data_IF_076898451139
#
_entry.id   IF_076898451139
#
_cell.length_a   1.000
_cell.length_b   1.000
_cell.length_c   1.000
_cell.angle_alpha   90.00
_cell.angle_beta   90.00
_cell.angle_gamma   90.00
#
_symmetry.space_group_name_H-M   'P 1'
#
loop_
_entity.id
_entity.type
_entity.pdbx_description
1 polymer ?
#
# COMPACT_ATOMS: atom_id res chain seq x y z
N UNK A 1 -17.26 28.60 -5.51
CA UNK A 1 -17.06 28.26 -3.93
C UNK A 1 -18.58 27.46 -4.09
N UNK A 2 -17.90 25.91 -4.58
CA UNK A 2 -18.47 24.42 -4.24
C UNK A 2 -18.67 24.11 -2.55
N UNK A 3 -19.58 24.30 -2.25
CA UNK A 3 -19.69 23.69 -1.22
C UNK A 3 -18.99 21.95 -0.66
N UNK A 4 -17.70 21.74 -0.39
CA UNK A 4 -17.49 20.28 -0.24
C UNK A 4 -19.00 19.51 0.69
N UNK A 5 -18.90 18.35 0.23
CA UNK A 5 -19.98 17.32 0.41
C UNK A 5 -18.83 17.17 1.89
N UNK A 6 -19.58 17.52 2.95
CA UNK A 6 -19.75 17.64 4.26
C UNK A 6 -18.49 16.22 4.87
N UNK A 7 -17.24 16.33 4.23
CA UNK A 7 -16.48 15.59 5.14
C UNK A 7 -14.94 16.20 5.82
N UNK A 8 -14.22 15.51 6.79
CA UNK A 8 -13.40 15.87 7.45
C UNK A 8 -12.08 16.33 6.24
N UNK A 9 -11.42 17.34 6.17
CA UNK A 9 -9.99 17.59 5.29
C UNK A 9 -9.45 16.80 5.52
N UNK A 10 -9.03 15.99 6.94
CA UNK A 10 -7.74 15.52 6.70
C UNK A 10 -8.60 14.55 6.95
N UNK A 11 -8.50 12.86 6.76
CA UNK A 11 -8.98 11.63 6.74
C UNK A 11 -8.50 11.39 7.62
N UNK A 12 -9.77 10.73 8.32
CA UNK A 12 -9.67 10.24 10.17
C UNK A 12 -9.11 8.87 10.04
N UNK A 13 -7.96 8.79 10.80
CA UNK A 13 -6.88 8.15 11.41
C UNK A 13 -7.77 6.60 12.02
N UNK A 14 -8.30 5.58 11.56
CA UNK A 14 -9.29 4.43 11.80
C UNK A 14 -8.81 3.97 12.92
N UNK A 15 -7.47 3.73 13.57
CA UNK A 15 -6.69 2.63 14.68
C UNK A 15 -5.60 3.38 14.85
N UNK A 16 -5.86 4.63 15.97
CA UNK A 16 -4.89 5.16 16.60
C UNK A 16 -3.72 4.58 17.50
N UNK A 17 -2.57 4.71 17.30
CA UNK A 17 -1.00 4.73 18.15
C UNK A 17 -1.02 5.47 18.59
N UNK A 18 0.17 5.44 19.75
CA UNK A 18 0.56 6.30 20.79
C UNK A 18 1.10 7.88 20.10
N UNK A 19 1.51 7.50 19.00
CA UNK A 19 2.08 8.79 18.31
C UNK A 19 1.25 9.11 17.15
N UNK A 20 2.11 10.79 16.71
CA UNK A 20 1.69 11.30 15.78
C UNK A 20 2.51 11.06 14.88
N UNK A 21 1.96 10.90 13.31
CA UNK A 21 2.19 10.51 12.19
C UNK A 21 3.91 11.66 11.22
N UNK A 22 4.31 11.48 10.63
CA UNK A 22 5.23 12.17 10.01
C UNK A 22 5.10 11.87 8.85
N UNK A 23 5.56 12.40 7.57
CA UNK A 23 5.76 11.88 6.38
C UNK A 23 6.96 12.72 5.28
N UNK A 24 7.41 11.78 4.47
CA UNK A 24 8.24 12.93 3.64
C UNK A 24 8.22 11.48 2.25
N UNK A 25 7.99 12.03 0.85
CA UNK A 25 8.49 11.71 -0.26
C UNK A 25 9.82 11.58 -0.53
N UNK A 26 10.74 10.72 -1.19
CA UNK A 26 11.93 10.34 -1.72
C UNK A 26 11.73 9.66 -3.09
N UNK A 27 12.78 10.05 -4.05
CA UNK A 27 12.68 9.98 -5.36
C UNK A 27 14.36 10.13 -5.10
N UNK A 28 14.38 8.64 -6.04
CA UNK A 28 15.71 8.11 -6.39
C UNK A 28 15.96 8.00 -7.92
N UNK A 29 16.83 8.52 -8.75
CA UNK A 29 17.18 8.15 -10.09
C UNK A 29 17.92 6.92 -10.18
N UNK A 30 17.63 6.34 -11.38
CA UNK A 30 18.37 4.98 -11.47
C UNK A 30 19.83 5.10 -11.64
N UNK A 31 20.30 4.23 -11.46
CA UNK A 31 21.99 4.24 -11.74
C UNK A 31 22.66 3.10 -12.85
N UNK A 32 21.18 2.43 -13.50
CA UNK A 32 21.83 1.99 -14.83
C UNK A 32 20.88 2.39 -15.67
N UNK A 33 20.88 2.16 -16.95
CA UNK A 33 20.20 2.57 -18.44
C UNK A 33 18.77 1.41 -18.17
N UNK A 34 18.47 1.83 -18.10
CA UNK A 34 16.84 1.26 -17.89
C UNK A 34 16.20 0.86 -16.38
N UNK A 35 16.70 1.05 -15.65
CA UNK A 35 16.92 1.57 -14.37
C UNK A 35 15.66 3.28 -14.07
N UNK A 36 14.48 2.66 -13.31
CA UNK A 36 13.92 3.39 -13.11
C UNK A 36 13.92 4.79 -11.80
N UNK A 37 14.57 4.16 -10.97
CA UNK A 37 15.38 4.01 -9.60
C UNK A 37 13.96 3.93 -8.68
N UNK A 38 13.94 5.12 -7.63
CA UNK A 38 12.57 4.40 -6.82
C UNK A 38 12.19 5.55 -6.81
N UNK A 39 10.66 5.44 -6.06
CA UNK A 39 9.66 6.66 -5.23
C UNK A 39 9.07 6.15 -4.59
N UNK A 40 9.18 6.44 -3.50
CA UNK A 40 8.07 6.14 -2.19
C UNK A 40 7.99 7.20 -1.07
N UNK A 41 6.71 7.18 -0.29
CA UNK A 41 6.24 7.82 0.89
C UNK A 41 6.96 7.24 1.87
N UNK A 42 7.64 7.87 2.69
CA UNK A 42 7.75 7.63 4.03
C UNK A 42 7.19 7.96 5.41
N UNK A 43 6.33 6.81 5.96
CA UNK A 43 4.83 7.36 6.98
C UNK A 43 5.76 6.79 8.44
N UNK A 44 5.91 7.83 9.76
CA UNK A 44 6.80 7.21 10.61
C UNK A 44 6.14 7.87 12.06
N UNK A 45 6.75 7.22 12.86
CA UNK A 45 5.93 8.44 14.22
C UNK A 45 7.05 9.82 14.33
N UNK A 46 6.18 10.90 14.41
CA UNK A 46 6.70 12.24 15.13
C UNK A 46 5.89 12.58 16.25
N UNK A 47 6.83 13.50 17.04
CA UNK A 47 6.40 14.06 18.12
C UNK A 47 5.74 15.90 17.74
N UNK A 48 6.13 15.94 16.05
CA UNK A 48 6.04 17.15 15.65
C UNK A 48 4.43 17.41 15.79
N UNK A 49 3.89 18.70 16.26
CA UNK A 49 3.06 18.87 15.46
C UNK A 49 2.06 20.32 14.65
N UNK A 50 1.02 19.75 13.79
CA UNK A 50 0.89 20.32 12.77
C UNK A 50 0.31 21.96 13.38
N UNK A 51 1.02 22.43 12.65
CA UNK A 51 1.05 24.27 12.49
C UNK A 51 -0.34 24.55 12.12
N UNK A 52 -0.71 23.99 11.00
CA UNK A 52 -2.39 24.34 10.73
C UNK A 52 -2.31 22.97 9.62
N UNK A 53 -3.94 23.16 8.93
CA UNK A 53 -4.76 22.34 7.69
C UNK A 53 -3.08 21.99 6.37
N UNK A 54 -2.13 22.97 6.51
CA UNK A 54 -1.55 23.01 5.16
C UNK A 54 -0.42 22.00 5.86
N UNK A 55 -0.32 21.60 7.14
CA UNK A 55 0.84 20.95 7.50
C UNK A 55 0.58 19.17 6.78
N UNK A 56 -0.66 18.72 6.41
CA UNK A 56 -0.89 17.63 6.34
C UNK A 56 -1.04 18.08 4.43
N UNK A 57 -0.30 16.57 3.84
CA UNK A 57 -0.14 16.70 2.44
C UNK A 57 -1.83 16.14 2.24
N UNK A 58 -1.66 16.61 0.56
CA UNK A 58 -3.09 16.42 -0.10
C UNK A 58 -2.99 15.06 -1.00
N UNK A 59 -4.12 14.52 -0.14
CA UNK A 59 -4.58 12.91 -0.59
C UNK A 59 -4.32 12.48 -2.06
N UNK A 60 -4.69 13.30 -2.83
CA UNK A 60 -4.15 13.64 -4.03
C UNK A 60 -3.40 14.53 -4.63
N UNK A 61 -2.02 14.00 -5.11
CA UNK A 61 -1.27 15.11 -4.92
C UNK A 61 -1.20 16.31 -6.02
N UNK A 62 -1.63 15.23 -7.09
CA UNK A 62 -1.51 15.81 -8.45
C UNK A 62 -3.30 15.84 -9.37
N UNK A 63 -3.85 16.23 -10.19
CA UNK A 63 -5.01 15.78 -11.01
C UNK A 63 -4.65 14.57 -11.61
N UNK A 64 -3.56 14.22 -12.39
CA UNK A 64 -2.81 13.27 -13.00
C UNK A 64 -3.52 11.97 -12.68
N UNK A 65 -2.82 11.69 -11.06
CA UNK A 65 -3.16 10.81 -10.29
C UNK A 65 -5.12 10.01 -10.57
N UNK A 66 -6.12 11.29 -10.55
CA UNK A 66 -7.19 11.00 -10.52
C UNK A 66 -7.78 10.37 -12.35
N UNK A 67 -7.14 11.63 -12.58
CA UNK A 67 -6.80 11.12 -14.59
C UNK A 67 -6.71 9.52 -14.69
N UNK A 68 -5.81 9.16 -14.82
CA UNK A 68 -5.01 7.96 -14.95
C UNK A 68 -5.90 6.65 -14.29
N UNK A 69 -6.41 7.04 -12.80
CA UNK A 69 -7.51 6.23 -12.55
C UNK A 69 -8.60 6.50 -13.10
N UNK A 70 -9.18 7.17 -13.82
CA UNK A 70 -10.42 7.14 -14.62
C UNK A 70 -10.26 6.26 -16.18
N UNK A 71 -8.77 6.83 -16.47
CA UNK A 71 -8.59 6.01 -17.81
C UNK A 71 -8.38 4.48 -17.25
N UNK A 72 -8.10 4.09 -16.18
CA UNK A 72 -8.25 2.85 -15.71
C UNK A 72 -9.54 1.99 -15.50
N UNK A 73 -10.70 3.26 -15.29
CA UNK A 73 -11.86 2.69 -14.84
C UNK A 73 -12.69 3.23 -15.95
N UNK A 74 -12.57 3.51 -17.51
CA UNK A 74 -13.17 3.65 -18.48
C UNK A 74 -13.71 5.38 -18.57
N UNK A 75 -13.16 6.15 -17.52
CA UNK A 75 -14.22 7.52 -17.39
C UNK A 75 -13.18 8.01 -17.96
N UNK A 76 -13.39 9.21 -18.47
CA UNK A 76 -12.97 10.71 -19.41
C UNK A 76 -12.36 11.55 -18.16
N UNK A 77 -11.00 12.43 -18.35
CA UNK A 77 -10.44 12.99 -17.87
C UNK A 77 -12.07 14.18 -17.05
N UNK A 78 -12.60 14.98 -18.03
CA UNK A 78 -13.14 16.01 -18.02
C UNK A 78 -14.21 14.64 -16.16
N UNK A 79 -14.85 14.11 -16.82
CA UNK A 79 -15.53 13.45 -15.69
C UNK A 79 -14.76 13.13 -14.46
N UNK A 80 -13.52 12.65 -14.29
CA UNK A 80 -12.72 12.98 -13.48
C UNK A 80 -12.03 14.09 -12.44
N UNK A 81 -12.42 15.14 -13.37
CA UNK A 81 -12.16 16.57 -12.37
C UNK A 81 -13.52 16.66 -12.10
N UNK A 82 -14.62 16.65 -12.10
CA UNK A 82 -15.75 16.84 -11.56
C UNK A 82 -15.98 16.09 -10.25
N UNK A 83 -15.46 14.57 -10.51
CA UNK A 83 -15.40 13.82 -9.41
C UNK A 83 -14.24 14.97 -8.37
N UNK A 84 -13.19 15.00 -8.90
CA UNK A 84 -12.28 15.58 -7.71
C UNK A 84 -12.65 16.57 -7.18
N UNK A 85 -12.88 17.35 -7.87
CA UNK A 85 -13.58 19.29 -7.16
C UNK A 85 -14.50 18.69 -6.79
N UNK A 86 -16.03 17.67 -6.65
CA UNK A 86 -16.86 17.31 -5.82
C UNK A 86 -16.50 17.06 -4.97
N UNK A 87 -15.87 15.71 -5.09
CA UNK A 87 -15.74 14.54 -4.26
C UNK A 87 -14.56 14.45 -2.84
N UNK A 88 -13.43 14.31 -3.66
CA UNK A 88 -11.92 14.67 -3.28
C UNK A 88 -11.73 16.16 -3.10
N UNK A 89 -11.98 17.23 -3.47
CA UNK A 89 -11.61 18.44 -2.71
C UNK A 89 -10.32 18.71 -2.82
N UNK A 90 -9.92 18.95 -1.24
CA UNK A 90 -9.08 19.20 -0.49
C UNK A 90 -8.52 18.40 0.71
N UNK A 91 -8.99 17.04 0.38
CA UNK A 91 -8.89 15.92 1.32
C UNK A 91 -7.15 15.48 1.67
N UNK A 92 -6.83 15.58 2.34
CA UNK A 92 -5.49 15.56 3.36
C UNK A 92 -5.36 14.16 4.13
N UNK A 93 -4.00 13.65 4.34
CA UNK A 93 -3.79 12.59 4.78
C UNK A 93 -3.59 12.80 6.12
N UNK A 94 -3.52 11.82 6.96
CA UNK A 94 -3.51 12.42 8.26
C UNK A 94 -1.91 11.98 9.04
N UNK A 95 -0.88 12.49 8.22
CA UNK A 95 0.43 12.80 8.68
C UNK A 95 0.85 14.24 8.30
N UNK A 96 1.66 14.61 8.95
CA UNK A 96 2.26 16.12 9.09
C UNK A 96 3.45 15.39 7.79
N UNK A 97 3.94 16.57 6.88
CA UNK A 97 4.62 16.89 5.88
C UNK A 97 5.82 17.11 6.22
N UNK A 98 6.85 16.43 5.88
CA UNK A 98 8.70 17.11 6.51
C UNK A 98 8.43 17.17 7.94
N UNK A 99 7.89 16.33 8.76
CA UNK A 99 8.08 16.00 9.96
C UNK A 99 9.42 15.45 10.93
N UNK A 100 9.99 15.74 11.86
CA UNK A 100 10.31 15.21 12.50
C UNK A 100 10.73 13.65 13.13
N UNK A 101 11.36 12.60 12.88
CA UNK A 101 11.11 11.51 13.50
C UNK A 101 10.88 11.49 14.85
N UNK A 102 10.00 10.75 15.76
CA UNK A 102 10.44 10.34 16.96
C UNK A 102 11.50 10.24 17.91
N UNK A 103 11.63 11.07 19.01
CA UNK A 103 12.70 10.55 19.49
C UNK A 103 12.22 9.74 20.97
N UNK A 104 11.11 9.29 21.41
CA UNK A 104 10.36 8.84 22.34
C UNK A 104 10.60 7.25 22.39
N UNK A 105 11.34 6.70 21.02
CA UNK A 105 11.59 5.37 20.72
C UNK A 105 12.90 5.06 20.12
N UNK A 106 13.82 4.11 20.99
CA UNK A 106 15.01 4.16 20.08
C UNK A 106 15.36 3.67 18.80
N UNK A 107 14.28 2.84 18.48
CA UNK A 107 14.69 1.60 17.21
C UNK A 107 13.10 1.60 16.89
N UNK A 108 12.88 1.15 15.77
CA UNK A 108 11.50 1.32 14.82
C UNK A 108 11.53 0.24 14.02
N UNK A 109 10.63 -1.10 14.12
CA UNK A 109 10.26 -1.72 12.66
C UNK A 109 9.87 -1.26 11.47
N UNK A 110 10.24 -1.71 10.28
CA UNK A 110 10.11 -0.77 9.20
C UNK A 110 9.22 -1.96 8.35
N UNK A 111 8.34 -1.46 7.81
CA UNK A 111 7.29 -2.54 6.68
C UNK A 111 7.55 -1.72 5.41
N UNK A 112 7.66 -2.14 4.47
CA UNK A 112 7.38 -1.85 2.79
C UNK A 112 5.69 -2.24 2.27
N UNK A 113 5.26 -1.23 2.23
CA UNK A 113 4.33 -1.45 1.38
C UNK A 113 4.12 -1.23 -0.30
N UNK A 114 3.50 -2.83 -1.00
CA UNK A 114 3.29 -2.28 -1.98
C UNK A 114 1.40 -1.80 -2.56
N UNK A 115 0.95 -1.12 -3.65
CA UNK A 115 -0.28 -0.92 -3.90
C UNK A 115 -0.79 -1.71 -4.71
N UNK A 116 -2.46 -1.72 -5.11
CA UNK A 116 -2.68 -2.54 -6.70
C UNK A 116 -2.64 -2.49 -7.78
N UNK A 117 -3.08 -2.85 -8.37
CA UNK A 117 -3.58 -2.60 -10.02
C UNK A 117 -3.54 -1.13 -10.11
N UNK A 118 -3.39 0.44 -10.67
CA UNK A 118 -4.61 1.28 -10.76
C UNK A 118 -4.25 1.87 -9.84
N UNK A 119 -3.54 1.77 -8.42
CA UNK A 119 -2.87 2.16 -7.47
C UNK A 119 -1.85 3.20 -7.41
N UNK A 120 -1.64 3.92 -6.29
CA UNK A 120 -0.53 4.97 -6.11
C UNK A 120 -0.13 5.28 -4.54
N UNK A 121 1.05 5.31 -4.19
CA UNK A 121 1.37 5.48 -2.52
C UNK A 121 0.53 6.21 -1.63
N UNK A 122 0.17 7.34 -1.96
CA UNK A 122 -0.98 8.07 -1.59
C UNK A 122 -2.49 7.34 -1.28
N UNK A 123 -3.21 6.45 -1.78
CA UNK A 123 -4.01 5.47 -1.72
C UNK A 123 -4.36 4.32 -0.23
N UNK A 124 -3.30 4.47 0.28
CA UNK A 124 -3.17 3.63 0.94
C UNK A 124 -3.02 4.33 2.76
N UNK A 125 -2.80 5.53 2.87
CA UNK A 125 -2.96 6.64 3.85
C UNK A 125 -3.00 6.36 5.25
N UNK A 126 -4.57 5.81 5.04
CA UNK A 126 -5.27 5.64 6.28
C UNK A 126 -4.69 4.27 7.03
N UNK A 127 -4.44 3.40 6.29
CA UNK A 127 -3.50 1.95 6.59
C UNK A 127 -2.17 2.14 7.12
N UNK A 128 -1.44 3.00 6.47
CA UNK A 128 -0.01 3.15 6.37
C UNK A 128 0.59 4.37 7.71
N UNK A 129 -0.60 5.85 7.89
CA UNK A 129 -0.80 6.38 8.90
C UNK A 129 -0.95 5.27 10.20
N UNK A 130 -1.91 4.65 10.13
CA UNK A 130 -2.16 3.43 11.51
C UNK A 130 -1.33 2.73 11.94
N UNK A 131 -0.24 2.12 11.13
CA UNK A 131 0.75 1.69 11.47
C UNK A 131 1.92 2.01 11.92
N UNK A 132 2.17 3.45 11.38
CA UNK A 132 2.97 4.34 11.38
C UNK A 132 2.76 5.14 12.67
N UNK A 133 1.32 5.57 13.48
CA UNK A 133 1.34 5.81 14.50
C UNK A 133 1.35 4.38 16.03
N UNK A 134 1.15 3.08 15.29
CA UNK A 134 1.73 2.25 16.79
C UNK A 134 3.30 2.13 16.34
N UNK A 135 4.19 2.95 15.79
CA UNK A 135 5.45 2.93 15.54
C UNK A 135 6.56 2.29 14.82
N UNK A 136 6.02 2.03 13.54
CA UNK A 136 6.19 1.23 12.50
C UNK A 136 7.20 2.71 11.07
N UNK A 137 7.99 2.46 10.77
CA UNK A 137 8.28 3.43 10.02
C UNK A 137 7.98 2.20 8.18
N UNK A 138 6.83 2.92 7.67
CA UNK A 138 6.00 2.38 6.71
C UNK A 138 6.68 3.32 5.27
N UNK A 139 7.09 2.51 4.47
CA UNK A 139 7.88 3.10 2.87
C UNK A 139 6.40 2.55 1.97
N UNK A 140 5.72 3.25 1.35
CA UNK A 140 4.65 3.13 0.58
C UNK A 140 5.42 3.28 -0.59
N UNK A 141 6.10 2.44 -1.80
CA UNK A 141 6.54 2.51 -2.68
C UNK A 141 5.46 2.84 -4.11
N UNK A 142 5.88 4.09 -4.98
CA UNK A 142 4.87 4.27 -6.32
C UNK A 142 5.91 3.50 -7.46
N UNK A 143 4.76 2.57 -7.83
CA UNK A 143 5.54 1.90 -8.77
C UNK A 143 5.70 2.54 -10.22
N UNK A 144 6.54 2.25 -10.92
CA UNK A 144 7.08 2.85 -12.18
C UNK A 144 7.27 2.24 -13.44
N UNK A 145 6.03 0.99 -13.19
CA UNK A 145 5.68 -0.55 -14.00
C UNK A 145 4.88 -0.17 -15.18
N UNK A 146 4.13 0.73 -15.00
CA UNK A 146 3.31 0.93 -15.85
C UNK A 146 1.46 0.36 -15.23
N UNK A 147 1.79 0.22 -13.76
CA UNK A 147 0.69 -0.69 -13.21
C UNK A 147 -0.05 0.28 -12.16
N UNK A 148 0.85 1.74 -11.97
CA UNK A 148 -0.12 2.74 -10.86
C UNK A 148 -0.76 3.29 -12.13
N UNK A 149 -1.87 4.01 -11.44
CA UNK A 149 -3.02 4.51 -12.46
C UNK A 149 -1.89 5.57 -13.21
N UNK A 150 -1.33 6.72 -12.20
CA UNK A 150 -0.20 7.56 -12.70
C UNK A 150 0.77 7.65 -12.46
N UNK A 151 2.16 7.60 -12.73
CA UNK A 151 3.38 8.21 -12.08
C UNK A 151 4.23 8.86 -12.82
N UNK A 152 5.82 9.52 -12.52
CA UNK A 152 6.29 9.80 -13.39
C UNK A 152 7.74 9.70 -12.82
N UNK A 153 8.57 10.01 -13.96
CA UNK A 153 9.77 9.93 -13.70
C UNK A 153 10.46 11.66 -13.72
N UNK A 154 11.76 12.02 -13.14
CA UNK A 154 12.27 13.35 -13.34
C UNK A 154 13.98 12.97 -14.14
N UNK A 155 13.35 13.66 -15.08
CA UNK A 155 14.27 14.34 -16.17
C UNK A 155 15.22 15.08 -16.26
N UNK A 156 16.81 15.41 -16.24
CA UNK A 156 17.21 16.63 -16.37
C UNK A 156 16.99 16.85 -17.71
N UNK A 157 16.57 18.57 -18.13
CA UNK A 157 16.48 19.14 -19.66
C UNK A 157 17.04 19.99 -18.90
N UNK A 158 17.93 21.07 -19.91
CA UNK A 158 18.65 22.24 -20.08
C UNK A 158 18.93 22.18 -18.32
N UNK A 159 19.35 21.93 -17.41
CA UNK A 159 20.05 21.82 -15.91
C UNK A 159 18.67 21.90 -15.60
N UNK A 160 17.21 21.75 -15.87
CA UNK A 160 15.98 21.79 -15.01
C UNK A 160 15.90 20.01 -14.80
N UNK A 161 15.15 19.80 -13.76
CA UNK A 161 14.27 18.72 -13.67
C UNK A 161 12.89 18.41 -14.35
N UNK A 162 12.68 17.91 -15.27
CA UNK A 162 11.37 17.78 -15.86
C UNK A 162 10.71 16.36 -15.65
N UNK A 163 9.42 16.72 -15.21
CA UNK A 163 8.41 15.29 -15.09
C UNK A 163 8.21 14.51 -16.10
N UNK A 164 8.84 13.32 -16.41
CA UNK A 164 8.09 12.50 -17.48
C UNK A 164 6.85 11.60 -16.92
N UNK A 165 5.29 12.14 -17.96
CA UNK A 165 4.85 10.93 -17.46
C UNK A 165 4.96 9.52 -17.51
N UNK A 166 4.50 8.39 -16.60
CA UNK A 166 4.62 7.22 -16.25
C UNK A 166 3.19 6.83 -16.27
N UNK A 167 1.73 6.21 -17.67
CA UNK A 167 0.70 6.50 -17.53
C UNK A 167 0.45 4.61 -17.09
N UNK A 168 -0.29 4.28 -16.29
CA UNK A 168 -0.88 2.72 -16.77
C UNK A 168 -1.37 2.04 -18.03
N UNK A 169 -0.59 1.54 -18.05
CA UNK A 169 -0.96 0.12 -19.41
C UNK A 169 -2.42 -0.44 -19.14
N UNK A 170 -3.56 0.04 -19.68
CA UNK A 170 -4.65 -0.98 -20.17
C UNK A 170 -4.13 -2.20 -20.85
N UNK A 171 -4.63 -3.14 -20.66
CA UNK A 171 -4.30 -4.74 -21.30
C UNK A 171 -5.82 -4.86 -21.97
N UNK A 172 -6.02 -5.16 -23.43
CA UNK A 172 -7.28 -5.77 -23.86
C UNK A 172 -7.91 -6.69 -23.39
N UNK A 173 -9.10 -6.90 -23.67
CA UNK A 173 -9.85 -8.28 -22.88
C UNK A 173 -9.27 -8.91 -23.94
N UNK A 174 -8.92 -10.23 -23.16
CA UNK A 174 -8.83 -11.22 -23.95
C UNK A 174 -6.59 -11.28 -24.47
N UNK A 175 -6.06 -10.21 -23.89
CA UNK A 175 -5.12 -10.35 -24.50
C UNK A 175 -4.08 -11.74 -24.33
N UNK A 176 -3.37 -12.51 -25.22
CA UNK A 176 -2.47 -13.73 -24.92
C UNK A 176 -1.76 -13.39 -23.99
N UNK A 177 -1.07 -12.00 -23.93
CA UNK A 177 0.19 -11.88 -22.87
C UNK A 177 -0.18 -11.33 -21.72
N UNK A 178 -1.35 -11.06 -21.16
CA UNK A 178 -1.68 -10.70 -20.14
C UNK A 178 -0.94 -11.05 -19.04
N UNK A 179 -0.79 -12.24 -18.82
CA UNK A 179 0.44 -13.31 -17.61
C UNK A 179 1.76 -12.22 -18.08
N UNK A 180 2.12 -12.65 -18.74
CA UNK A 180 3.47 -12.19 -19.29
C UNK A 180 3.69 -10.76 -19.02
N UNK A 181 3.12 -9.77 -19.52
CA UNK A 181 3.03 -8.41 -19.20
C UNK A 181 2.76 -8.17 -17.57
N UNK A 182 1.97 -9.08 -16.69
CA UNK A 182 1.74 -8.48 -15.82
C UNK A 182 2.96 -9.13 -14.23
N UNK A 183 3.08 -10.43 -15.33
CA UNK A 183 4.24 -10.85 -14.45
C UNK A 183 6.07 -10.30 -14.40
N UNK A 184 5.68 -9.45 -15.66
CA UNK A 184 6.95 -8.43 -16.26
C UNK A 184 6.65 -7.43 -15.04
N UNK A 185 5.12 -6.73 -14.99
CA UNK A 185 5.36 -6.06 -13.82
C UNK A 185 5.40 -6.36 -12.28
N UNK A 186 4.87 -7.81 -12.29
CA UNK A 186 5.63 -8.20 -10.31
C UNK A 186 7.14 -8.04 -10.70
N UNK A 187 7.83 -8.57 -11.53
CA UNK A 187 9.04 -8.39 -11.16
C UNK A 187 9.78 -7.30 -10.77
N UNK A 188 9.31 -6.15 -11.80
CA UNK A 188 10.11 -4.63 -11.32
C UNK A 188 9.76 -3.79 -10.59
N UNK A 189 8.14 -4.51 -9.76
CA UNK A 189 7.59 -4.31 -8.57
C UNK A 189 8.62 -4.74 -7.35
N UNK A 190 9.13 -5.66 -7.51
CA UNK A 190 9.90 -6.64 -6.64
C UNK A 190 10.81 -5.57 -6.46
N UNK A 191 11.61 -5.40 -7.75
CA UNK A 191 13.39 -4.58 -7.33
C UNK A 191 12.84 -3.49 -6.96
N UNK A 192 11.35 -2.66 -7.01
CA UNK A 192 10.94 -1.54 -6.12
C UNK A 192 10.71 -1.49 -4.98
N UNK A 193 10.53 -2.38 -4.73
CA UNK A 193 10.33 -2.85 -2.98
C UNK A 193 11.94 -3.23 -2.21
N UNK A 194 12.65 -4.08 -2.61
CA UNK A 194 14.18 -4.60 -2.65
C UNK A 194 14.50 -3.18 -2.64
N UNK A 195 14.39 -2.14 -4.00
CA UNK A 195 15.19 -0.88 -3.58
C UNK A 195 15.05 -0.12 -2.18
N UNK A 196 13.74 0.07 -2.39
CA UNK A 196 12.73 0.72 -0.47
C UNK A 196 13.69 0.01 0.38
N UNK A 197 13.90 -1.07 0.74
CA UNK A 197 14.40 -1.84 1.85
C UNK A 197 16.24 -1.31 1.75
N UNK A 198 16.92 -1.43 0.45
CA UNK A 198 17.81 -1.14 0.44
C UNK A 198 18.53 0.22 1.00
N UNK A 199 17.28 1.34 0.66
CA UNK A 199 17.33 2.82 1.17
C UNK A 199 16.66 2.62 2.53
N UNK A 200 16.07 2.14 2.97
CA UNK A 200 15.76 2.18 4.30
C UNK A 200 16.99 2.00 5.44
N UNK A 201 18.10 0.66 4.79
CA UNK A 201 19.48 0.52 5.22
C UNK A 201 20.67 1.42 5.12
N UNK A 202 20.15 1.61 3.99
CA UNK A 202 21.44 2.90 3.64
C UNK A 202 20.89 4.06 5.19
N UNK A 203 19.84 4.56 4.89
CA UNK A 203 19.17 5.50 5.66
C UNK A 203 19.41 4.90 7.50
N UNK A 204 19.50 3.90 7.73
CA UNK A 204 19.52 3.36 9.22
C UNK A 204 21.05 3.25 9.18
N UNK A 205 21.73 3.26 8.13
CA UNK A 205 23.64 3.35 8.49
C UNK A 205 23.86 5.25 8.16
N UNK A 206 22.73 5.80 7.91
CA UNK A 206 23.15 6.97 8.26
C UNK A 206 23.93 7.85 6.96
N UNK A 207 23.47 6.75 5.66
CA UNK A 207 24.13 7.70 4.41
C UNK A 207 22.86 8.05 3.53
N UNK A 208 23.14 8.95 3.17
CA UNK A 208 22.25 9.51 2.24
C UNK A 208 22.53 8.74 0.54
N UNK A 209 21.06 8.57 -0.32
CA UNK A 209 20.84 7.16 -1.23
C UNK A 209 21.62 8.17 -2.08
N UNK A 210 22.66 8.11 -3.55
CA UNK A 210 22.98 8.62 -4.01
C UNK A 210 21.98 9.18 -5.40
N UNK A 211 22.01 10.34 -5.68
CA UNK A 211 20.90 10.81 -6.84
C UNK A 211 19.59 11.21 -6.46
N UNK A 212 19.46 11.76 -4.99
CA UNK A 212 18.36 11.69 -4.46
C UNK A 212 17.61 13.03 -5.35
N UNK A 213 16.34 12.95 -6.36
CA UNK A 213 15.64 14.07 -6.90
C UNK A 213 14.46 14.54 -6.33
N UNK A 214 14.08 13.98 -5.08
CA UNK A 214 12.78 14.33 -4.41
C UNK A 214 13.26 14.31 -3.00
N UNK A 215 13.52 14.83 -1.99
CA UNK A 215 13.70 15.21 -0.56
C UNK A 215 15.34 15.28 -0.72
N UNK A 216 16.03 15.82 -1.05
CA UNK A 216 17.32 15.90 -0.74
C UNK A 216 17.23 16.83 0.02
N UNK A 217 16.69 17.80 0.42
CA UNK A 217 16.85 19.29 1.29
C UNK A 217 16.42 18.75 2.45
N UNK A 218 15.71 17.54 2.73
CA UNK A 218 15.35 16.49 4.03
C UNK A 218 16.62 16.43 5.10
N UNK A 219 16.40 16.01 6.35
CA UNK A 219 17.39 15.64 7.15
C UNK A 219 17.40 14.15 7.04
N UNK A 220 17.91 13.66 5.85
CA UNK A 220 17.95 11.99 6.16
C UNK A 220 18.47 11.17 7.26
N UNK A 221 19.67 11.98 7.72
CA UNK A 221 20.68 11.23 9.06
C UNK A 221 19.72 11.11 10.09
N UNK A 222 18.66 11.60 10.48
CA UNK A 222 17.59 11.36 11.35
C UNK A 222 17.35 9.81 11.74
N UNK A 223 16.90 9.23 10.81
CA UNK A 223 16.94 7.49 10.31
C UNK A 223 18.31 6.88 10.73
N UNK A 224 19.68 7.30 11.08
CA UNK A 224 20.55 6.33 11.32
C UNK A 224 20.08 6.08 13.07
N UNK A 225 20.40 4.91 13.13
CA UNK A 225 20.74 3.75 13.95
C UNK A 225 19.01 3.59 14.53
N UNK A 226 17.90 4.14 13.78
CA UNK A 226 16.63 3.94 14.47
C UNK A 226 15.97 2.64 13.92
N UNK A 227 16.32 2.30 12.70
CA UNK A 227 15.42 1.15 11.99
C UNK A 227 15.96 -0.59 12.58
N UNK A 228 14.90 -1.01 12.81
CA UNK A 228 15.38 -2.52 13.08
C UNK A 228 14.87 -3.61 12.12
N UNK A 229 16.04 -3.31 10.78
CA UNK A 229 15.93 -3.97 9.34
C UNK A 229 15.98 -5.97 9.86
N UNK A 230 16.57 -6.77 11.21
CA UNK A 230 15.98 -7.85 10.84
C UNK A 230 14.72 -8.37 11.46
N UNK A 231 13.59 -6.77 11.40
CA UNK A 231 12.46 -7.63 11.49
C UNK A 231 11.39 -6.56 10.01
N UNK A 232 12.07 -6.64 9.18
CA UNK A 232 11.45 -5.80 8.01
C UNK A 232 10.86 -7.17 7.70
N UNK A 233 9.43 -6.16 6.87
CA UNK A 233 7.91 -7.10 6.62
C UNK A 233 7.71 -6.30 5.54
N UNK A 234 6.97 -7.16 4.25
CA UNK A 234 6.33 -6.58 2.91
C UNK A 234 4.75 -6.86 3.26
N UNK A 235 4.13 -6.07 2.93
CA UNK A 235 2.66 -5.58 2.60
C UNK A 235 2.24 -5.19 1.56
N UNK A 236 1.23 -5.99 1.12
CA UNK A 236 0.85 -5.19 -0.32
C UNK A 236 -0.85 -5.72 -0.47
N UNK A 237 -1.57 -4.86 -1.09
CA UNK A 237 -2.99 -5.21 -1.46
C UNK A 237 -3.54 -5.50 -3.19
N UNK A 238 -4.17 -7.09 -3.08
CA UNK A 238 -4.48 -6.85 -4.47
C UNK A 238 -3.11 -7.53 -5.62
N UNK A 239 -2.90 -6.80 -6.38
CA UNK A 239 -1.59 -6.92 -7.24
C UNK A 239 -0.24 -7.02 -6.45
N UNK A 240 -0.58 -5.49 -5.34
CA UNK A 240 0.45 -5.44 -4.45
C UNK A 240 0.86 -6.74 -3.16
N UNK A 241 -0.36 -7.90 -3.01
CA UNK A 241 -0.49 -8.55 -2.48
C UNK A 241 0.78 -10.23 -3.47
N UNK A 242 0.71 -9.85 -4.49
CA UNK A 242 1.34 -11.03 -5.31
C UNK A 242 2.61 -10.35 -5.02
N UNK A 243 2.66 -8.75 -5.09
CA UNK A 243 4.22 -8.10 -5.32
C UNK A 243 4.84 -8.55 -3.98
N UNK A 244 4.35 -8.72 -2.56
CA UNK A 244 4.30 -8.59 -1.56
C UNK A 244 5.26 -9.96 -1.38
N UNK A 245 4.29 -11.49 -1.96
CA UNK A 245 5.02 -12.78 -2.15
C UNK A 245 5.93 -12.91 -3.13
N UNK A 246 5.50 -12.38 -4.18
CA UNK A 246 6.94 -12.58 -5.14
C UNK A 246 8.51 -12.07 -4.73
N UNK A 247 8.38 -10.67 -3.76
CA UNK A 247 9.42 -9.82 -2.85
C UNK A 247 9.70 -10.93 -1.55
N UNK A 248 8.76 -11.41 -0.77
CA UNK A 248 9.42 -12.44 -0.07
C UNK A 248 10.32 -13.65 -1.05
N UNK A 249 9.83 -14.42 -1.68
CA UNK A 249 10.41 -15.05 -2.88
C UNK A 249 11.77 -14.92 -3.40
N UNK A 250 12.04 -13.34 -3.41
CA UNK A 250 13.09 -13.25 -4.39
C UNK A 250 14.20 -12.95 -2.75
N UNK A 251 14.09 -12.65 -2.15
CA UNK A 251 15.04 -12.28 -0.77
C UNK A 251 14.81 -12.59 0.65
N UNK A 252 15.54 -12.81 1.42
CA UNK A 252 15.32 -13.43 2.89
C UNK A 252 14.68 -12.70 3.84
N UNK A 253 15.28 -11.31 3.41
CA UNK A 253 15.84 -9.71 4.16
C UNK A 253 14.20 -9.50 5.01
N UNK A 254 13.33 -9.67 3.92
CA UNK A 254 11.66 -9.53 4.16
C UNK A 254 11.75 -10.73 5.18
N UNK A 255 10.85 -10.76 6.55
CA UNK A 255 11.07 -11.86 7.68
C UNK A 255 9.28 -12.18 7.57
N UNK A 256 8.78 -11.57 7.38
CA UNK A 256 6.78 -11.79 6.94
C UNK A 256 6.42 -10.83 5.61
N UNK A 257 5.53 -11.92 5.28
CA UNK A 257 4.69 -11.12 4.32
C UNK A 257 3.12 -10.74 4.89
N UNK A 258 1.95 -9.94 4.27
CA UNK A 258 1.06 -9.56 4.66
C UNK A 258 0.22 -9.27 3.15
N UNK A 259 -0.99 -9.96 2.43
CA UNK A 259 -1.05 -10.11 1.58
C UNK A 259 -2.91 -9.70 1.60
N UNK A 260 -3.17 -8.79 1.85
CA UNK A 260 -4.69 -8.27 1.79
C UNK A 260 -5.18 -8.36 0.17
N UNK A 261 -6.44 -9.29 0.37
CA UNK A 261 -7.06 -9.63 -0.76
C UNK A 261 -6.33 -9.81 -2.06
N UNK A 262 -5.10 -11.15 -2.10
CA UNK A 262 -4.25 -10.79 -2.86
C UNK A 262 -4.68 -11.33 -4.66
N UNK A 263 -4.37 -10.86 -5.53
CA UNK A 263 -4.68 -11.02 -7.05
C UNK A 263 -3.47 -11.61 -7.16
N UNK A 264 -3.53 -13.24 -7.57
CA UNK A 264 -2.48 -14.05 -7.76
C UNK A 264 -1.94 -14.73 -8.74
N UNK A 265 -3.22 -14.67 -9.64
CA UNK A 265 -2.60 -14.73 -11.48
C UNK A 265 -1.26 -14.19 -11.60
N UNK A 266 -0.36 -13.05 -11.53
CA UNK A 266 0.50 -12.65 -12.11
C UNK A 266 1.79 -13.71 -11.46
N UNK A 267 1.20 -14.35 -10.57
CA UNK A 267 2.39 -14.94 -9.84
C UNK A 267 2.95 -16.14 -10.60
N UNK A 268 4.13 -16.43 -11.10
CA UNK A 268 4.75 -17.70 -11.31
C UNK A 268 4.77 -18.69 -10.84
N UNK A 269 5.12 -20.11 -11.23
CA UNK A 269 4.83 -21.24 -10.60
C UNK A 269 6.50 -20.92 -9.39
N UNK A 270 7.57 -20.56 -9.55
CA UNK A 270 8.91 -20.21 -9.11
C UNK A 270 8.37 -19.09 -7.75
N UNK A 271 7.70 -18.68 -8.35
CA UNK A 271 7.39 -17.17 -7.20
C UNK A 271 6.52 -17.90 -5.53
N UNK A 272 5.93 -18.37 -6.61
CA UNK A 272 4.87 -19.32 -5.50
C UNK A 272 5.53 -20.52 -4.89
N UNK A 273 6.34 -20.90 -5.51
CA UNK A 273 7.37 -21.86 -4.74
C UNK A 273 8.51 -21.06 -3.68
N UNK A 274 8.96 -20.61 -4.54
CA UNK A 274 9.78 -19.85 -3.06
C UNK A 274 9.13 -19.03 -2.13
N UNK A 275 7.85 -18.37 -1.87
CA UNK A 275 7.24 -17.43 -1.03
C UNK A 275 7.39 -18.86 0.05
N UNK A 276 7.99 -18.64 0.90
CA UNK A 276 8.12 -19.47 2.21
C UNK A 276 8.41 -18.59 3.71
N UNK A 277 7.83 -17.25 3.61
CA UNK A 277 8.02 -16.30 5.13
C UNK A 277 6.42 -16.81 5.36
N UNK A 278 6.09 -16.80 6.74
CA UNK A 278 5.26 -16.35 7.50
C UNK A 278 4.65 -15.26 7.05
N UNK A 279 3.05 -15.89 6.14
CA UNK A 279 2.25 -14.83 5.32
C UNK A 279 1.36 -14.69 6.52
N UNK A 280 0.68 -13.65 6.54
CA UNK A 280 -0.80 -13.54 6.61
C UNK A 280 -1.56 -13.15 5.29
N UNK A 281 -2.61 -13.73 4.71
CA UNK A 281 -3.96 -13.21 4.27
C UNK A 281 -4.76 -13.25 4.57
N UNK A 282 -5.27 -11.92 4.17
CA UNK A 282 -6.50 -11.12 4.82
C UNK A 282 -7.98 -11.09 3.52
N UNK A 283 -8.19 -11.97 3.16
CA UNK A 283 -9.25 -12.20 1.91
C UNK A 283 -10.28 -11.19 1.98
N UNK A 284 -11.00 -10.43 1.01
CA UNK A 284 -12.46 -10.99 0.89
C UNK A 284 -13.26 -11.97 0.07
N UNK A 285 -13.74 -12.61 0.65
CA UNK A 285 -14.81 -13.86 -0.03
C UNK A 285 -14.94 -13.14 -0.83
N UNK A 286 -16.06 -12.48 -1.17
CA UNK A 286 -17.36 -12.03 -2.51
C UNK A 286 -16.03 -11.63 -3.58
N UNK A 287 -15.23 -10.92 -3.53
CA UNK A 287 -14.23 -11.01 -4.66
C UNK A 287 -13.32 -12.27 -4.88
N UNK A 288 -12.94 -13.56 -4.22
CA UNK A 288 -11.93 -14.11 -4.49
C UNK A 288 -12.59 -15.43 -5.80
N UNK A 289 -11.92 -15.92 -6.62
CA UNK A 289 -12.24 -17.18 -7.16
C UNK A 289 -11.40 -18.48 -7.00
N UNK A 290 -11.80 -19.46 -7.38
CA UNK A 290 -11.21 -20.63 -7.21
C UNK A 290 -9.76 -20.99 -7.30
N UNK A 291 -9.77 -20.87 -8.50
CA UNK A 291 -8.12 -20.61 -9.56
C UNK A 291 -7.28 -19.37 -8.79
N UNK A 292 -7.31 -18.22 -8.11
CA UNK A 292 -6.80 -17.82 -7.11
C UNK A 292 -6.25 -18.05 -5.78
N UNK A 293 -7.64 -18.70 -5.05
CA UNK A 293 -7.65 -19.56 -3.58
C UNK A 293 -6.74 -21.19 -3.93
N UNK A 294 -6.68 -21.40 -4.86
CA UNK A 294 -5.56 -23.01 -5.40
C UNK A 294 -4.60 -22.55 -5.02
N UNK A 295 -3.87 -21.32 -5.70
CA UNK A 295 -2.68 -20.69 -5.26
C UNK A 295 -2.19 -20.21 -4.53
N UNK A 296 -3.34 -19.68 -3.44
CA UNK A 296 -3.02 -19.02 -1.74
C UNK A 296 -3.14 -20.26 -1.20
N UNK A 297 -4.31 -21.81 -1.28
CA UNK A 297 -3.74 -22.91 -0.51
C UNK A 297 -2.26 -23.27 -1.01
N UNK A 298 -2.17 -23.77 -1.96
CA UNK A 298 -0.58 -23.98 -2.44
C UNK A 298 0.56 -23.32 -1.32
N UNK A 299 0.66 -21.72 -1.71
CA UNK A 299 1.28 -21.16 -1.24
C UNK A 299 1.42 -20.97 1.10
N UNK A 300 0.41 -21.47 1.31
CA UNK A 300 -0.42 -21.66 2.67
C UNK A 300 0.43 -22.55 3.43
N UNK A 301 0.33 -23.79 2.51
CA UNK A 301 0.89 -25.17 3.14
C UNK A 301 2.50 -24.96 2.91
N UNK A 302 3.34 -24.02 2.97
CA UNK A 302 4.74 -23.93 2.46
C UNK A 302 5.24 -23.42 4.52
N UNK A 303 4.37 -23.04 5.14
CA UNK A 303 4.90 -22.14 6.18
C UNK A 303 4.01 -23.08 7.82
N UNK A 304 3.86 -23.11 8.50
CA UNK A 304 3.23 -23.37 9.06
C UNK A 304 2.55 -21.95 10.43
N UNK A 305 3.73 -21.34 10.33
CA UNK A 305 3.49 -19.98 10.55
C UNK A 305 2.56 -18.78 9.85
N UNK A 306 1.60 -19.83 8.43
CA UNK A 306 0.77 -18.71 7.49
C UNK A 306 -0.32 -18.65 8.05
N UNK A 307 -0.99 -17.69 7.94
CA UNK A 307 -2.17 -17.43 8.66
C UNK A 307 -3.38 -17.19 7.46
N UNK A 308 -4.31 -17.32 7.38
CA UNK A 308 -5.37 -17.43 6.16
C UNK A 308 -6.85 -17.07 6.89
N UNK A 309 -7.55 -15.93 6.35
CA UNK A 309 -8.25 -15.61 7.05
C UNK A 309 -9.30 -14.66 5.99
N UNK A 310 -10.67 -15.00 6.15
CA UNK A 310 -11.92 -14.28 5.15
C UNK A 310 -12.43 -13.48 5.91
N UNK A 311 -12.67 -12.11 5.36
CA UNK A 311 -13.71 -11.16 5.37
C UNK A 311 -14.82 -11.38 5.22
N UNK A 312 -15.84 -11.70 5.75
CA UNK A 312 -17.19 -11.49 5.09
C UNK A 312 -17.77 -10.88 4.77
N UNK A 313 -18.89 -10.25 3.65
CA UNK A 313 -19.37 -8.88 3.43
C UNK A 313 -18.42 -7.94 3.33
N UNK A 314 -17.25 -7.95 2.95
CA UNK A 314 -16.53 -6.98 2.79
C UNK A 314 -16.40 -6.74 1.64
N UNK A 315 -15.61 -5.29 0.44
CA UNK A 315 -15.59 -5.21 -0.75
C UNK A 315 -14.00 -5.11 -0.95
N UNK A 316 -13.18 -5.38 -2.28
CA UNK A 316 -11.90 -5.30 -2.60
C UNK A 316 -11.08 -4.34 -1.85
N UNK A 317 -11.84 -2.60 -2.29
CA UNK A 317 -11.34 -1.68 -2.13
C UNK A 317 -11.21 -1.10 -0.31
N UNK A 318 -11.88 -2.24 0.80
CA UNK A 318 -11.64 -1.71 1.68
C UNK A 318 -10.37 -1.54 2.24
N UNK A 319 -9.74 -2.11 2.18
CA UNK A 319 -8.30 -1.93 2.46
C UNK A 319 -7.76 -0.46 2.10
N UNK A 320 -7.97 0.30 1.12
CA UNK A 320 -7.73 1.21 0.67
C UNK A 320 -8.61 2.61 1.38
N UNK A 321 -7.85 3.67 0.73
CA UNK A 321 -9.00 5.05 1.02
C UNK A 321 -10.35 5.64 0.37
N UNK A 322 -10.54 4.69 0.03
CA UNK A 322 -11.81 4.84 -1.12
C UNK A 322 -12.99 5.05 -0.75
N UNK A 323 -13.37 4.04 0.22
CA UNK A 323 -14.22 4.09 0.93
C UNK A 323 -14.27 5.57 1.98
N UNK A 324 -13.49 6.44 2.49
CA UNK A 324 -13.43 7.02 3.54
C UNK A 324 -13.12 8.44 2.34
N UNK A 325 -12.94 8.14 0.98
CA UNK A 325 -12.81 9.27 0.43
C UNK A 325 -14.00 9.62 -0.19
N UNK A 326 -15.16 8.64 -1.03
CA UNK A 326 -16.49 8.55 -1.55
C UNK A 326 -17.34 8.59 -0.23
N UNK A 327 -18.55 9.73 -0.58
CA UNK A 327 -19.74 9.55 0.21
C UNK A 327 -20.50 8.56 0.02
N UNK A 328 -20.77 8.01 1.30
CA UNK A 328 -21.48 6.61 1.30
C UNK A 328 -22.37 6.45 0.17
N UNK A 329 -23.09 6.94 -0.73
CA UNK A 329 -24.16 6.91 -1.80
C UNK A 329 -23.21 7.00 -3.22
N UNK A 330 -22.35 7.50 -3.03
CA UNK A 330 -21.36 6.90 -4.30
C UNK A 330 -20.60 5.75 -4.14
N UNK A 331 -20.05 5.64 -2.66
CA UNK A 331 -19.56 4.53 -2.18
C UNK A 331 -20.38 3.37 -3.13
N UNK A 332 -21.83 3.34 -1.90
CA UNK A 332 -22.28 2.14 -2.66
C UNK A 332 -22.81 2.16 -4.31
N UNK A 333 -22.85 3.11 -4.89
CA UNK A 333 -23.26 3.38 -6.44
C UNK A 333 -21.37 2.80 -7.29
N UNK A 334 -20.81 2.86 -6.62
CA UNK A 334 -19.37 2.50 -7.17
C UNK A 334 -18.63 0.80 -6.38
N UNK A 335 -19.57 -0.06 -5.61
CA UNK A 335 -19.08 -1.06 -5.26
C UNK A 335 -17.73 -0.60 -4.07
N UNK A 336 -18.21 0.17 -3.48
CA UNK A 336 -16.71 0.41 -2.55
C UNK A 336 -17.14 0.14 -0.96
N UNK A 337 -18.27 0.12 -1.20
CA UNK A 337 -19.10 -0.33 0.30
C UNK A 337 -20.11 -1.82 0.29
N UNK A 338 -19.66 -2.83 1.17
CA UNK A 338 -20.29 -4.28 1.55
C UNK A 338 -21.19 -4.17 2.42
N UNK A 339 -22.24 -5.24 3.08
CA UNK A 339 -22.69 -5.35 3.86
C UNK A 339 -21.78 -5.41 5.24
N UNK A 340 -20.35 -5.72 5.28
CA UNK A 340 -19.24 -5.14 6.58
C UNK A 340 -18.85 -3.86 6.51
N UNK A 341 -19.34 -2.72 7.63
CA UNK A 341 -18.35 -1.75 7.13
C UNK A 341 -17.24 -1.91 7.22
N UNK A 342 -17.15 -0.63 5.84
CA UNK A 342 -15.23 0.10 5.62
C UNK A 342 -14.83 -0.30 6.83
N UNK A 343 -14.61 0.80 7.84
CA UNK A 343 -13.96 1.05 9.07
C UNK A 343 -13.80 0.15 9.62
N UNK A 344 -14.75 -0.88 9.92
CA UNK A 344 -14.42 -2.19 10.83
C UNK A 344 -13.54 -3.51 9.71
N UNK A 345 -13.69 -3.00 8.34
CA UNK A 345 -12.93 -3.65 7.88
C UNK A 345 -11.14 -3.27 7.92
N UNK A 346 -11.44 -1.80 7.20
CA UNK A 346 -9.98 -1.20 8.29
C UNK A 346 -9.22 -1.11 9.24
N UNK A 347 -10.40 -1.26 10.20
CA UNK A 347 -9.68 -1.65 11.42
C UNK A 347 -8.64 -3.36 11.91
N UNK A 348 -10.13 -3.88 11.42
CA UNK A 348 -9.83 -5.34 10.61
C UNK A 348 -8.30 -5.83 10.50
N UNK A 349 -7.89 -5.20 9.59
CA UNK A 349 -6.68 -5.13 8.44
C UNK A 349 -5.72 -4.28 8.68
N UNK A 350 -5.73 -3.46 9.73
CA UNK A 350 -4.78 -2.71 11.01
C UNK A 350 -4.33 -3.11 11.78
N UNK A 351 -5.60 -3.89 13.02
CA UNK A 351 -5.60 -4.41 14.09
C UNK A 351 -4.69 -5.89 13.97
N UNK A 352 -5.03 -6.86 12.91
CA UNK A 352 -4.72 -8.25 12.72
C UNK A 352 -3.19 -8.46 12.17
N UNK A 353 -2.64 -6.91 11.29
CA UNK A 353 -1.40 -6.68 10.58
C UNK A 353 -0.17 -6.36 12.21
N UNK A 354 -0.84 -5.63 13.03
CA UNK A 354 -0.01 -5.31 14.19
C UNK A 354 0.21 -6.79 14.77
N UNK A 355 -0.96 -7.10 15.23
CA UNK A 355 -0.78 -8.55 15.90
C UNK A 355 -0.17 -9.58 15.03
N UNK A 356 -0.26 -9.73 13.73
CA UNK A 356 0.32 -10.73 13.42
C UNK A 356 2.28 -10.51 12.97
N UNK A 357 2.33 -9.08 12.75
CA UNK A 357 3.82 -8.46 12.82
C UNK A 357 4.62 -8.44 14.36
N UNK A 358 4.00 -8.40 14.90
CA UNK A 358 4.25 -8.67 16.72
C UNK A 358 4.44 -10.18 16.77
N UNK A 359 3.24 -10.85 16.85
CA UNK A 359 3.19 -12.15 17.45
C UNK A 359 3.23 -13.19 16.40
N UNK A 360 3.28 -13.15 15.24
CA UNK A 360 3.07 -13.93 14.29
C UNK A 360 1.88 -14.42 14.11
N UNK A 361 1.17 -15.68 13.45
CA UNK A 361 -0.15 -16.43 13.61
C UNK A 361 -0.71 -16.50 14.86
N UNK A 362 -0.03 -16.78 15.73
CA UNK A 362 -0.80 -17.30 16.96
C UNK A 362 -1.41 -15.97 17.84
N UNK A 363 -0.31 -14.54 17.39
CA UNK A 363 -1.11 -13.70 18.12
C UNK A 363 -2.79 -12.64 16.90
N UNK A 364 -2.01 -13.14 15.80
CA UNK A 364 -3.13 -12.49 14.25
C UNK A 364 -4.25 -13.39 14.58
N UNK A 365 -4.37 -15.14 14.94
CA UNK A 365 -4.81 -15.76 15.75
C UNK A 365 -5.87 -15.47 16.57
N UNK A 366 -5.60 -15.28 18.11
CA UNK A 366 -6.32 -15.03 19.03
C UNK A 366 -6.89 -13.50 18.56
N UNK A 367 -6.55 -12.92 18.31
CA UNK A 367 -7.24 -11.15 18.12
C UNK A 367 -7.98 -11.52 17.04
N UNK A 368 -8.42 -11.85 16.03
CA UNK A 368 -9.22 -12.58 15.24
C UNK A 368 -10.35 -12.94 15.71
N UNK A 369 -10.14 -14.26 16.62
CA UNK A 369 -10.71 -15.12 17.91
C UNK A 369 -12.02 -14.15 18.65
N UNK A 370 -11.37 -13.20 19.08
CA UNK A 370 -11.60 -12.13 20.28
C UNK A 370 -12.74 -11.09 19.90
N UNK A 371 -12.04 -10.64 18.84
CA UNK A 371 -12.69 -9.58 18.37
C UNK A 371 -13.48 -9.54 16.93
N UNK A 372 -12.93 -10.02 15.61
CA UNK A 372 -13.49 -10.23 14.99
C UNK A 372 -14.30 -11.83 14.04
N UNK A 373 -14.20 -12.30 15.16
CA UNK A 373 -15.12 -13.78 14.53
C UNK A 373 -16.30 -13.59 14.35
N UNK A 374 -17.07 -12.23 14.66
CA UNK A 374 -18.29 -11.97 13.71
C UNK A 374 -18.19 -12.40 12.60
N UNK A 375 -17.44 -11.74 11.37
CA UNK A 375 -17.29 -11.44 10.11
C UNK A 375 -16.00 -11.92 9.57
N UNK A 376 -14.97 -12.33 10.35
CA UNK A 376 -13.84 -13.13 9.91
C UNK A 376 -14.11 -14.78 10.32
N UNK A 377 -13.26 -15.13 9.38
CA UNK A 377 -13.50 -16.68 9.74
C UNK A 377 -12.02 -17.58 8.90
N UNK A 378 -11.70 -18.32 9.72
CA UNK A 378 -10.32 -19.25 8.80
C UNK A 378 -10.76 -19.71 7.88
N UNK A 379 -12.03 -19.97 7.14
CA UNK A 379 -12.29 -20.75 6.31
C UNK A 379 -11.84 -19.99 5.00
N UNK A 380 -11.39 -20.57 3.93
CA UNK A 380 -10.88 -20.12 3.15
C UNK A 380 -11.63 -20.35 1.72
N UNK A 381 -12.49 -19.26 1.38
CA UNK A 381 -13.85 -19.18 0.46
C UNK A 381 -13.69 -18.53 -0.87
N UNK A 382 -14.29 -18.37 -2.05
CA UNK A 382 -14.45 -17.68 -2.61
C UNK A 382 -15.67 -17.04 -3.41
N UNK A 383 -16.40 -16.18 -4.01
CA UNK A 383 -17.82 -15.65 -4.57
C UNK A 383 -18.44 -16.96 -4.82
N UNK A 384 -17.97 -18.12 -5.20
CA UNK A 384 -19.11 -19.70 -5.52
C UNK A 384 -19.70 -19.83 -4.08
N UNK A 385 -18.77 -19.27 -3.03
CA UNK A 385 -19.91 -19.73 -1.73
C UNK A 385 -21.03 -19.24 -1.21
N UNK A 386 -21.66 -18.14 -2.21
CA UNK A 386 -22.95 -17.33 -2.86
C UNK A 386 -23.80 -17.54 -3.80
N UNK A 387 -23.31 -19.11 -4.60
CA UNK A 387 -23.82 -18.99 -5.81
C UNK A 387 -25.31 -19.62 -5.38
N UNK A 388 -25.83 -19.63 -4.13
CA UNK A 388 -26.44 -21.27 -3.95
C UNK A 388 -28.33 -20.50 -4.10
#
# INVERSE_FOLDING_TARGET
MGSYISSPQVLTRQVSGQFQVGCKDLMIDGTVLGDRGLFMRLYFPTDSQAADISSYPLWLPKPQYAHGLGEYLGQSSQKMNVITSTVVGEKREDCIENAQMSTKCDKWPIVVFSHGLGGSRTFYSTYCTSLASHGYVVAAVEHKDHSACWTYQLTEKNGELVEQPIKIKLIEKNEKNEFKIRNQQVGKRVTECVKALNVLEQLNLGTVPEKVLIGNDYNWAQFKNKLVMSSASVIGHSFGGATSLASSAYTTDFQKAIVFDGWMYPLDSTQQEQAKQPTLFLNVGDWQWNENLDVMKKIISHNDGNLALTLNGAVHQCFSDFPFIFPSWLAKKFGVQGRTEPSLCMQAAIELSLAFLENGKDGAQKLKDEKFSSFISNEIYGREKYKL
#
